data_IF_605311382174
#
_entry.id   IF_605311382174
#
_cell.length_a   1.000
_cell.length_b   1.000
_cell.length_c   1.000
_cell.angle_alpha   90.00
_cell.angle_beta   90.00
_cell.angle_gamma   90.00
#
_symmetry.space_group_name_H-M   'P 1'
#
loop_
_entity.id
_entity.type
_entity.pdbx_description
1 polymer ?
#
# COMPACT_ATOMS: atom_id res chain seq x y z
N UNK A 1 12.76 3.24 -4.89
CA UNK A 1 12.18 3.38 -6.25
C UNK A 1 10.87 2.27 -6.15
N UNK A 2 9.32 2.87 -6.60
CA UNK A 2 9.02 1.99 -6.94
C UNK A 2 8.27 1.80 -7.87
N UNK A 3 7.45 1.16 -9.26
CA UNK A 3 6.71 0.69 -10.12
C UNK A 3 5.56 0.28 -9.69
N UNK A 4 4.29 1.15 -9.35
CA UNK A 4 3.02 0.66 -9.25
C UNK A 4 2.32 0.23 -10.59
N UNK A 5 1.80 -0.81 -10.29
CA UNK A 5 0.86 -0.71 -11.48
C UNK A 5 -0.26 0.25 -11.85
N UNK A 6 -1.06 -0.12 -13.21
CA UNK A 6 -1.45 1.07 -13.74
C UNK A 6 -2.76 0.66 -13.19
N UNK A 7 -3.26 2.21 -12.91
CA UNK A 7 -5.17 2.03 -11.92
C UNK A 7 -5.76 1.58 -12.96
N UNK A 8 -6.60 0.61 -12.71
CA UNK A 8 -7.70 0.68 -13.85
C UNK A 8 -8.04 -0.64 -14.35
N UNK A 9 -7.36 -2.14 -14.15
CA UNK A 9 -7.28 -3.08 -13.87
C UNK A 9 -7.95 -4.01 -15.19
N UNK A 10 -8.32 -3.77 -16.66
CA UNK A 10 -8.10 -4.24 -17.52
C UNK A 10 -7.07 -5.96 -17.64
N UNK A 11 -5.73 -5.47 -17.33
CA UNK A 11 -4.70 -6.33 -17.32
C UNK A 11 -4.64 -6.39 -15.65
N UNK A 12 -3.86 -7.46 -15.57
CA UNK A 12 -3.28 -8.42 -13.84
C UNK A 12 -2.17 -6.63 -13.60
N UNK A 13 -2.38 -6.60 -12.68
CA UNK A 13 -1.63 -5.24 -11.87
C UNK A 13 0.09 -6.30 -11.35
N UNK A 14 1.10 -5.53 -11.94
CA UNK A 14 2.37 -5.62 -11.59
C UNK A 14 2.94 -4.82 -11.43
N UNK A 15 3.95 -4.79 -10.96
CA UNK A 15 4.46 -3.91 -9.87
C UNK A 15 6.24 -4.81 -9.39
N UNK A 16 7.00 -3.36 -9.03
CA UNK A 16 8.16 -3.73 -8.08
C UNK A 16 8.27 -2.77 -7.59
N UNK A 17 9.39 -3.06 -6.35
CA UNK A 17 9.47 -2.08 -5.11
C UNK A 17 11.19 -2.38 -5.00
N UNK A 18 11.90 -1.02 -5.03
CA UNK A 18 13.33 -1.57 -4.41
C UNK A 18 13.97 -0.77 -3.77
N UNK A 19 14.28 -1.26 -2.42
CA UNK A 19 14.36 -0.89 -1.04
C UNK A 19 15.69 -0.59 -0.87
N UNK A 20 16.66 0.50 -0.07
CA UNK A 20 17.83 0.46 0.30
C UNK A 20 17.95 -0.34 1.89
N UNK A 21 18.51 -1.33 2.17
CA UNK A 21 18.69 -1.70 3.25
C UNK A 21 20.13 -1.96 4.08
N UNK A 22 20.57 -2.49 5.06
CA UNK A 22 21.99 -2.10 5.76
C UNK A 22 23.25 -2.55 4.63
N UNK A 23 24.05 -2.12 5.08
CA UNK A 23 25.48 -2.30 4.25
C UNK A 23 25.29 -2.37 3.16
N UNK A 24 25.06 -1.54 2.29
CA UNK A 24 24.76 -0.52 1.07
C UNK A 24 23.92 -1.90 -0.08
N UNK A 25 23.03 -1.85 0.46
CA UNK A 25 22.33 -3.43 -0.22
C UNK A 25 20.73 -3.25 -0.51
N UNK A 26 20.18 -4.42 -1.90
CA UNK A 26 18.71 -3.69 -1.71
C UNK A 26 18.15 -4.85 -1.86
N UNK A 27 16.61 -4.53 -1.42
CA UNK A 27 15.61 -5.61 -1.50
C UNK A 27 15.03 -4.81 -2.30
N UNK A 28 14.97 -6.07 -3.57
CA UNK A 28 14.15 -6.13 -4.57
C UNK A 28 12.89 -6.91 -4.69
N UNK A 29 11.26 -6.44 -5.09
CA UNK A 29 10.52 -7.66 -4.61
C UNK A 29 9.73 -7.44 -5.80
N UNK A 30 9.11 -7.93 -6.88
CA UNK A 30 8.36 -7.89 -8.33
C UNK A 30 6.69 -8.26 -7.47
N UNK A 31 5.49 -8.08 -8.03
CA UNK A 31 5.33 -8.63 -7.66
C UNK A 31 3.83 -8.75 -8.56
N UNK A 32 3.05 -9.30 -8.79
CA UNK A 32 1.36 -9.85 -9.40
C UNK A 32 0.39 -9.63 -8.86
N UNK A 33 -0.77 -9.45 -9.64
CA UNK A 33 -2.29 -10.19 -8.92
C UNK A 33 -2.26 -11.10 -9.70
N UNK A 34 -3.60 -11.93 -9.93
CA UNK A 34 -3.64 -12.85 -10.49
C UNK A 34 -4.20 -13.20 -11.63
N UNK A 35 -2.83 -13.89 -12.67
CA UNK A 35 -2.26 -14.01 -13.81
C UNK A 35 -1.46 -12.83 -14.71
N UNK A 36 -0.66 -12.16 -13.70
CA UNK A 36 0.05 -11.46 -13.54
C UNK A 36 1.05 -12.01 -12.99
N UNK A 37 1.63 -13.00 -12.10
CA UNK A 37 2.54 -13.46 -11.19
C UNK A 37 3.69 -13.30 -11.64
N UNK A 38 4.73 -13.02 -10.82
CA UNK A 38 6.17 -13.22 -11.36
C UNK A 38 6.24 -14.93 -11.21
N UNK A 39 7.11 -15.40 -12.24
CA UNK A 39 8.07 -16.49 -12.38
C UNK A 39 8.40 -16.87 -11.13
N UNK A 40 8.98 -18.35 -10.78
CA UNK A 40 9.78 -18.61 -9.47
C UNK A 40 11.47 -18.61 -10.06
N UNK A 41 11.43 -18.54 -11.27
CA UNK A 41 13.01 -18.55 -12.36
C UNK A 41 14.04 -17.53 -11.81
N UNK A 42 14.57 -17.35 -11.72
CA UNK A 42 15.74 -16.57 -11.20
C UNK A 42 15.97 -15.68 -12.36
N UNK A 43 16.11 -16.54 -13.45
CA UNK A 43 16.34 -15.89 -14.86
C UNK A 43 15.21 -15.03 -15.39
N UNK A 44 13.99 -15.33 -14.63
CA UNK A 44 12.90 -14.41 -15.18
C UNK A 44 12.72 -13.16 -14.43
N UNK A 45 13.32 -12.98 -13.32
CA UNK A 45 13.27 -11.98 -12.57
C UNK A 45 13.58 -10.82 -13.34
N UNK A 46 14.66 -10.41 -13.99
CA UNK A 46 15.00 -9.21 -14.58
C UNK A 46 14.09 -9.06 -15.97
N UNK A 47 13.85 -10.04 -16.63
CA UNK A 47 12.80 -9.74 -17.32
C UNK A 47 11.25 -9.77 -17.00
N UNK A 48 10.89 -9.98 -15.89
CA UNK A 48 9.65 -9.46 -15.85
C UNK A 48 10.08 -7.68 -15.29
N UNK A 49 10.57 -7.38 -14.72
CA UNK A 49 10.98 -6.21 -14.02
C UNK A 49 10.84 -5.41 -15.35
N UNK A 50 11.68 -5.87 -16.50
CA UNK A 50 11.57 -5.06 -17.70
C UNK A 50 10.59 -4.75 -18.48
N UNK A 51 9.56 -5.91 -18.28
CA UNK A 51 8.16 -5.62 -19.08
C UNK A 51 7.58 -4.76 -18.03
N UNK A 52 7.66 -4.15 -17.18
CA UNK A 52 6.87 -2.97 -15.71
C UNK A 52 6.32 -2.08 -16.90
N UNK A 53 5.24 -0.97 -16.39
CA UNK A 53 5.16 0.31 -17.22
C UNK A 53 6.51 1.14 -16.98
N UNK A 54 7.59 0.99 -16.44
CA UNK A 54 9.17 1.52 -16.34
C UNK A 54 10.00 0.83 -16.39
N UNK A 55 10.87 0.41 -17.29
CA UNK A 55 11.89 0.10 -16.64
C UNK A 55 13.39 -0.01 -15.90
N UNK A 56 13.06 0.82 -15.25
CA UNK A 56 13.80 1.73 -14.51
C UNK A 56 14.47 0.71 -13.43
N UNK A 57 13.95 -0.05 -12.94
CA UNK A 57 14.50 -1.19 -11.78
C UNK A 57 14.97 -2.45 -12.31
N UNK A 58 14.45 -2.83 -13.69
CA UNK A 58 15.47 -3.66 -14.39
C UNK A 58 16.47 -2.87 -14.70
N UNK A 59 16.91 -1.77 -15.32
CA UNK A 59 18.25 -0.57 -15.29
C UNK A 59 19.17 -1.43 -14.53
N UNK A 60 17.97 -0.50 -13.12
CA UNK A 60 19.42 -0.58 -12.26
C UNK A 60 20.07 -1.97 -11.56
N UNK A 61 19.20 -2.79 -11.92
CA UNK A 61 19.45 -4.14 -11.25
C UNK A 61 20.71 -5.05 -12.26
N UNK A 62 20.29 -4.86 -13.27
CA UNK A 62 20.48 -5.61 -14.55
C UNK A 62 22.65 -5.63 -14.25
N UNK A 63 22.98 -4.43 -13.32
CA UNK A 63 24.59 -3.90 -12.94
C UNK A 63 24.88 -4.06 -11.78
N UNK A 64 23.62 -5.35 -10.99
CA UNK A 64 24.01 -5.17 -9.73
C UNK A 64 24.12 -7.09 -9.62
N UNK A 65 24.83 -7.44 -7.94
CA UNK A 65 25.12 -8.46 -8.03
C UNK A 65 23.90 -8.87 -7.64
N UNK A 66 23.52 -10.52 -7.62
CA UNK A 66 22.36 -11.08 -6.61
C UNK A 66 22.89 -11.69 -5.68
N UNK A 67 22.32 -11.12 -4.51
CA UNK A 67 23.27 -11.87 -2.82
C UNK A 67 22.48 -13.05 -2.47
N UNK A 68 21.14 -13.34 -3.09
CA UNK A 68 20.61 -14.24 -2.59
C UNK A 68 19.70 -14.94 -3.61
N UNK A 69 18.97 -16.14 -3.47
CA UNK A 69 17.97 -16.96 -4.57
C UNK A 69 16.79 -16.03 -4.33
N UNK A 70 16.35 -16.16 -5.11
CA UNK A 70 14.98 -15.99 -5.38
C UNK A 70 14.01 -16.39 -4.90
N UNK A 71 13.24 -15.50 -3.69
CA UNK A 71 12.00 -16.28 -2.62
C UNK A 71 10.62 -15.52 -3.20
N UNK A 72 9.91 -17.11 -3.15
CA UNK A 72 8.34 -16.22 -3.64
C UNK A 72 7.58 -16.61 -2.54
N UNK A 73 6.49 -15.44 -2.18
CA UNK A 73 5.76 -15.51 -1.24
C UNK A 73 4.43 -15.62 -1.71
N UNK A 74 3.04 -16.66 -1.24
CA UNK A 74 2.20 -16.59 -1.87
C UNK A 74 0.69 -16.02 -1.15
N UNK A 75 1.44 -15.38 0.35
CA UNK A 75 0.57 -14.69 1.18
C UNK A 75 0.19 -13.38 0.69
N UNK A 76 -0.60 -13.39 -0.26
CA UNK A 76 -0.96 -12.12 -0.78
C UNK A 76 -2.58 -11.53 -0.91
N UNK A 77 -3.25 -12.44 -0.10
CA UNK A 77 -4.46 -12.38 0.35
C UNK A 77 -4.67 -11.26 1.57
N UNK A 78 -5.81 -10.29 1.46
CA UNK A 78 -6.12 -9.63 2.34
C UNK A 78 -7.53 -10.14 3.35
N UNK A 79 -7.09 -10.71 4.41
CA UNK A 79 -7.83 -10.62 5.28
C UNK A 79 -8.26 -10.50 6.47
N UNK A 80 -9.30 -10.01 7.36
CA UNK A 80 -9.81 -9.37 8.13
C UNK A 80 -10.90 -10.30 9.16
N UNK A 81 -10.55 -10.38 10.29
CA UNK A 81 -11.37 -11.17 10.85
C UNK A 81 -12.03 -10.07 12.23
N UNK A 82 -13.04 -10.14 12.04
CA UNK A 82 -14.05 -8.89 12.75
C UNK A 82 -14.89 -9.53 14.25
N UNK A 83 -13.17 -9.56 15.32
CA UNK A 83 -13.42 -9.83 16.49
C UNK A 83 -14.84 -9.10 17.57
N UNK A 84 -14.37 -7.56 17.01
CA UNK A 84 -15.20 -6.77 17.92
C UNK A 84 -16.37 -6.62 17.72
N UNK A 85 -16.84 -7.54 16.37
CA UNK A 85 -18.50 -8.11 16.19
C UNK A 85 -19.11 -8.98 16.96
N UNK A 86 -17.90 -9.92 17.78
CA UNK A 86 -18.27 -10.90 18.48
C UNK A 86 -19.58 -10.87 19.77
N UNK A 87 -20.67 -11.69 19.56
CA UNK A 87 -21.46 -11.29 21.07
C UNK A 87 -20.78 -11.50 22.20
N UNK A 88 -20.19 -12.68 22.74
CA UNK A 88 -19.28 -12.78 23.69
C UNK A 88 -17.75 -12.63 23.60
N UNK A 89 -16.69 -12.19 23.90
CA UNK A 89 -15.58 -12.02 24.00
C UNK A 89 -14.98 -12.19 25.92
N UNK A 90 -13.92 -13.56 25.39
CA UNK A 90 -12.99 -13.42 26.65
C UNK A 90 -12.27 -12.06 27.60
N UNK A 91 -12.44 -12.62 28.98
CA UNK A 91 -11.64 -11.66 29.79
C UNK A 91 -10.07 -11.79 29.52
N UNK A 92 -9.11 -10.37 29.60
CA UNK A 92 -8.08 -10.53 29.51
C UNK A 92 -7.54 -11.18 28.47
N UNK A 93 -8.07 -11.10 27.31
CA UNK A 93 -7.30 -11.47 25.89
C UNK A 93 -8.04 -10.31 24.49
N UNK A 94 -6.70 -9.97 24.52
CA UNK A 94 -7.20 -8.97 22.95
C UNK A 94 -6.23 -10.08 21.66
N UNK A 95 -6.97 -9.33 20.28
CA UNK A 95 -5.69 -10.05 19.07
C UNK A 95 -5.40 -8.87 18.42
N UNK A 96 -4.48 -8.76 17.92
CA UNK A 96 -3.74 -7.67 17.53
C UNK A 96 -2.79 -8.28 16.02
N UNK A 97 -2.43 -7.55 15.19
CA UNK A 97 -1.65 -7.75 13.79
C UNK A 97 -2.37 -8.11 13.01
N UNK A 98 -1.53 -9.32 12.05
CA UNK A 98 -2.09 -10.21 11.18
C UNK A 98 -2.96 -10.63 11.50
N UNK A 99 -2.95 -11.07 12.85
CA UNK A 99 -4.24 -12.24 13.60
C UNK A 99 -5.59 -11.30 13.44
N UNK A 100 -5.69 -9.95 13.35
CA UNK A 100 -7.01 -9.27 13.27
C UNK A 100 -7.40 -8.80 11.67
N UNK A 101 -6.28 -8.31 11.20
CA UNK A 101 -6.30 -8.14 9.57
C UNK A 101 -4.78 -7.85 8.90
N UNK A 102 -4.31 -8.97 8.36
CA UNK A 102 -3.79 -9.39 7.21
C UNK A 102 -3.87 -8.52 6.14
N UNK A 103 -2.64 -7.95 5.35
CA UNK A 103 -3.17 -7.21 3.90
C UNK A 103 -1.95 -7.84 3.18
N UNK A 104 -2.53 -7.49 1.99
CA UNK A 104 -1.58 -7.68 0.65
C UNK A 104 0.03 -6.78 0.81
N UNK A 105 1.02 -7.15 0.74
CA UNK A 105 1.95 -6.93 1.42
C UNK A 105 2.30 -5.74 0.46
N UNK A 106 1.69 -5.98 -0.75
CA UNK A 106 2.04 -4.62 -1.61
C UNK A 106 1.60 -3.12 -1.46
N UNK A 107 0.72 -2.90 -0.38
CA UNK A 107 -0.01 -1.86 0.17
C UNK A 107 1.43 -1.46 1.67
N UNK A 108 2.41 -1.96 1.90
CA UNK A 108 3.26 -1.88 2.72
C UNK A 108 2.86 -1.67 4.05
N UNK A 109 1.31 -1.80 4.51
CA UNK A 109 0.34 -1.17 5.34
C UNK A 109 0.31 -2.04 7.04
N UNK A 110 1.06 -3.16 6.76
CA UNK A 110 0.99 -3.83 7.87
C UNK A 110 1.75 -4.05 9.41
N UNK A 111 2.99 -3.67 8.92
CA UNK A 111 3.60 -3.13 9.70
C UNK A 111 3.16 -1.78 10.67
N UNK A 112 2.26 -0.57 10.11
CA UNK A 112 1.59 0.24 10.29
C UNK A 112 0.73 0.45 11.38
N UNK A 113 -0.20 -0.35 10.81
CA UNK A 113 -1.48 -1.12 11.56
C UNK A 113 -0.67 -1.85 12.80
N UNK A 114 -0.22 -2.72 12.63
CA UNK A 114 0.16 -3.33 14.08
C UNK A 114 0.48 -2.42 14.83
N UNK A 115 1.42 -1.59 14.68
CA UNK A 115 2.02 -0.27 15.30
C UNK A 115 0.80 0.47 15.86
N UNK A 116 0.07 0.71 15.20
CA UNK A 116 -1.48 1.24 15.43
C UNK A 116 -2.48 0.46 16.45
N UNK A 117 -2.26 -0.32 16.40
CA UNK A 117 -2.95 -1.96 17.24
C UNK A 117 -2.23 -1.01 18.82
N UNK A 118 -0.74 -1.79 18.76
CA UNK A 118 0.15 -1.55 19.56
C UNK A 118 -0.65 -0.33 20.59
N UNK A 119 -0.32 0.54 19.85
CA UNK A 119 -0.83 2.08 20.52
C UNK A 119 -2.36 2.69 20.79
N UNK A 120 -3.11 1.87 19.94
CA UNK A 120 -4.40 1.90 20.61
C UNK A 120 -5.02 0.87 21.81
N UNK A 121 -4.09 -0.23 21.61
CA UNK A 121 -4.27 -1.12 23.16
C UNK A 121 -3.84 -0.28 23.95
N UNK A 122 -2.31 0.46 24.56
CA UNK A 122 -1.63 0.93 25.23
C UNK A 122 -2.54 2.20 26.18
N UNK A 123 -3.24 3.24 24.79
CA UNK A 123 -4.14 4.06 25.31
C UNK A 123 -5.41 3.53 26.30
N UNK A 124 -5.59 2.62 25.76
CA UNK A 124 -6.70 1.56 26.11
C UNK A 124 -6.74 1.10 27.11
N UNK A 125 -5.49 0.74 28.09
CA UNK A 125 -5.43 0.19 29.16
C UNK A 125 -4.49 1.44 29.91
N UNK A 126 -3.90 1.94 29.82
CA UNK A 126 -3.59 3.57 30.68
C UNK A 126 -4.80 3.59 31.60
N UNK A 127 -4.00 3.97 32.86
CA UNK A 127 -5.14 4.23 33.74
C UNK A 127 -6.53 3.63 33.99
N UNK A 128 -6.65 1.93 33.77
CA UNK A 128 -7.41 1.41 33.92
C UNK A 128 -7.20 -0.16 34.74
N UNK A 129 -8.34 -0.36 35.69
CA UNK A 129 -8.03 -1.66 36.10
C UNK A 129 -8.14 -3.07 35.80
N UNK A 130 -7.00 -4.28 35.29
CA UNK A 130 -6.95 -5.07 34.49
C UNK A 130 -8.11 -6.10 34.55
N UNK A 131 -8.57 -6.37 35.96
CA UNK A 131 -9.18 -7.44 36.19
C UNK A 131 -10.55 -6.62 36.08
N UNK A 132 -10.95 -5.36 34.84
CA UNK A 132 -12.49 -5.14 34.60
C UNK A 132 -13.02 -6.15 33.07
N UNK A 133 -13.82 -6.94 33.26
CA UNK A 133 -14.31 -7.98 32.48
C UNK A 133 -14.58 -7.06 30.95
N UNK A 134 -14.58 -5.84 30.90
CA UNK A 134 -14.99 -5.17 29.94
C UNK A 134 -14.00 -4.50 28.92
N UNK A 135 -12.53 -4.59 29.73
CA UNK A 135 -11.64 -3.58 29.18
C UNK A 135 -11.29 -4.45 27.87
N UNK A 136 -10.90 -5.86 28.14
CA UNK A 136 -10.70 -6.67 26.80
C UNK A 136 -11.56 -6.81 25.41
N UNK A 137 -12.81 -6.11 25.68
CA UNK A 137 -13.97 -6.12 24.56
C UNK A 137 -13.59 -4.42 24.25
N UNK A 138 -13.39 -3.68 24.61
CA UNK A 138 -13.02 -2.31 24.75
C UNK A 138 -11.96 -1.89 23.78
N UNK A 139 -10.92 -2.86 24.41
CA UNK A 139 -9.39 -3.09 23.47
C UNK A 139 -9.54 -3.32 22.46
N UNK A 140 -10.18 -4.67 22.33
CA UNK A 140 -10.47 -5.40 20.61
C UNK A 140 -11.24 -4.40 19.65
N UNK A 141 -11.81 -3.25 20.42
CA UNK A 141 -12.78 -2.60 19.97
C UNK A 141 -11.87 -1.40 19.24
N UNK A 142 -11.15 -0.38 19.80
CA UNK A 142 -10.17 0.22 19.68
C UNK A 142 -8.76 -0.52 18.24
N UNK A 143 -8.62 -1.43 18.98
CA UNK A 143 -7.46 -2.13 17.94
C UNK A 143 -8.31 -2.26 16.37
N UNK A 144 -9.41 -2.82 16.48
CA UNK A 144 -10.20 -3.15 15.10
C UNK A 144 -10.37 -1.60 14.49
N UNK A 145 -10.51 -0.70 14.80
CA UNK A 145 -10.84 0.49 14.70
C UNK A 145 -9.45 1.38 13.46
N UNK A 146 -8.19 0.59 13.98
CA UNK A 146 -7.29 1.34 13.74
C UNK A 146 -7.10 0.55 11.87
N UNK A 147 -7.36 -0.99 11.77
CA UNK A 147 -7.16 -1.19 10.90
C UNK A 147 -8.44 -1.08 9.20
N UNK A 148 -9.27 -0.34 9.41
CA UNK A 148 -10.45 0.34 9.31
C UNK A 148 -10.03 1.19 7.60
N UNK A 149 -8.77 2.15 8.06
CA UNK A 149 -8.60 2.84 6.66
C UNK A 149 -7.65 1.96 5.64
N UNK A 150 -6.65 1.40 6.26
CA UNK A 150 -6.16 0.29 5.47
C UNK A 150 -6.81 -0.39 4.72
N UNK A 151 -7.65 -1.35 5.78
CA UNK A 151 -8.43 -2.33 5.24
C UNK A 151 -9.53 -2.23 3.69
N UNK A 152 -9.99 -0.68 3.77
CA UNK A 152 -10.70 -0.04 3.08
C UNK A 152 -10.04 0.69 1.68
N UNK A 153 -8.58 0.96 1.75
CA UNK A 153 -7.78 1.00 0.85
C UNK A 153 -7.51 0.16 0.06
N UNK A 154 -6.91 -1.25 0.36
CA UNK A 154 -6.56 -2.37 0.15
C UNK A 154 -7.84 -2.80 -1.05
N UNK A 155 -9.15 -3.23 -0.09
CA UNK A 155 -10.11 -3.76 -0.87
C UNK A 155 -10.71 -3.04 -1.87
N UNK A 156 -10.82 -1.82 -1.68
CA UNK A 156 -10.86 -0.81 -2.91
C UNK A 156 -10.49 -0.67 -3.62
N UNK A 157 -8.97 -0.83 -3.65
CA UNK A 157 -8.35 -1.04 -4.93
C UNK A 157 -8.53 -2.57 -5.50
N UNK A 158 -8.35 -3.51 -4.70
CA UNK A 158 -7.79 -5.01 -5.49
C UNK A 158 -9.26 -5.48 -6.06
N UNK A 159 -10.35 -4.87 -5.32
CA UNK A 159 -11.71 -5.50 -6.57
C UNK A 159 -11.88 -5.28 -7.82
N UNK A 160 -10.82 -4.22 -8.38
CA UNK A 160 -10.72 -3.90 -9.60
C UNK A 160 -9.73 -4.83 -10.72
N UNK A 161 -9.15 -5.55 -10.27
CA UNK A 161 -8.44 -6.41 -10.76
C UNK A 161 -8.86 -7.39 -11.19
N UNK A 162 -8.77 -8.52 -12.37
CA UNK A 162 -9.19 -9.26 -13.32
C UNK A 162 -9.25 -10.36 -11.88
N UNK A 163 -10.03 -11.40 -11.89
CA UNK A 163 -10.27 -12.68 -10.95
C UNK A 163 -10.46 -11.87 -9.68
N UNK A 164 -10.61 -10.75 -9.58
CA UNK A 164 -11.21 -9.85 -7.87
C UNK A 164 -12.74 -10.95 -7.83
N UNK A 165 -12.66 -11.42 -6.77
CA UNK A 165 -14.00 -12.22 -6.27
C UNK A 165 -14.78 -11.35 -4.65
N UNK A 166 -16.10 -10.46 -5.05
CA UNK A 166 -16.66 -9.85 -4.37
C UNK A 166 -17.54 -9.11 -4.76
N UNK A 167 -18.46 -7.96 -4.02
CA UNK A 167 -19.80 -7.21 -4.67
C UNK A 167 -19.11 -6.09 -5.63
N UNK A 168 -19.76 -6.10 -6.69
CA UNK A 168 -19.46 -4.37 -7.54
C UNK A 168 -19.72 -3.05 -6.34
N UNK A 169 -18.43 -2.19 -6.51
CA UNK A 169 -18.61 -1.11 -5.59
C UNK A 169 -19.83 -0.25 -5.98
N UNK A 170 -21.02 0.13 -5.06
CA UNK A 170 -21.64 0.95 -5.61
C UNK A 170 -21.56 2.45 -5.86
N UNK A 171 -22.48 3.25 -6.71
CA UNK A 171 -22.29 4.34 -7.47
C UNK A 171 -21.12 5.18 -6.20
N UNK A 172 -21.34 5.57 -5.37
CA UNK A 172 -21.02 6.58 -4.21
C UNK A 172 -19.39 5.82 -4.50
N UNK A 173 -18.76 4.99 -4.24
CA UNK A 173 -17.59 4.29 -3.92
C UNK A 173 -16.84 4.37 -5.81
N UNK A 174 -17.36 4.09 -6.80
CA UNK A 174 -17.13 4.58 -7.86
C UNK A 174 -16.96 6.12 -8.06
N UNK A 175 -17.78 7.13 -8.10
CA UNK A 175 -17.45 8.06 -8.05
C UNK A 175 -16.36 8.50 -7.31
N UNK A 176 -16.21 7.71 -6.13
CA UNK A 176 -14.92 8.17 -4.84
C UNK A 176 -13.44 8.01 -5.49
N UNK A 177 -14.06 6.57 -6.19
CA UNK A 177 -12.53 6.20 -7.00
C UNK A 177 -12.23 7.29 -8.04
N UNK A 178 -13.31 7.73 -8.52
CA UNK A 178 -12.66 8.81 -9.85
C UNK A 178 -11.78 9.80 -9.06
N UNK A 179 -12.63 10.95 -8.15
CA UNK A 179 -12.25 11.79 -7.53
C UNK A 179 -10.46 10.95 -7.05
N UNK A 180 -10.17 10.21 -6.43
CA UNK A 180 -8.65 9.64 -6.06
C UNK A 180 -7.80 9.67 -6.95
N UNK A 181 -8.70 8.80 -8.20
CA UNK A 181 -7.61 8.84 -9.52
C UNK A 181 -7.15 10.05 -10.00
N UNK A 182 -8.29 10.78 -9.80
CA UNK A 182 -7.83 12.06 -10.16
C UNK A 182 -7.17 12.88 -9.39
N UNK A 183 -6.85 12.84 -8.28
CA UNK A 183 -6.22 13.29 -7.27
C UNK A 183 -4.13 12.56 -7.26
N UNK A 184 -4.62 11.34 -7.79
CA UNK A 184 -3.17 10.71 -7.91
C UNK A 184 -2.62 11.21 -9.36
N UNK A 185 -3.41 11.81 -10.25
CA UNK A 185 -2.66 12.42 -11.26
C UNK A 185 -2.48 13.71 -10.66
N UNK A 186 -2.48 14.64 -10.10
CA UNK A 186 -2.84 16.12 -9.77
C UNK A 186 -1.75 15.99 -9.10
N UNK A 187 -1.50 14.81 -7.74
CA UNK A 187 -0.25 14.89 -6.89
C UNK A 187 0.78 15.11 -8.04
N UNK A 188 1.03 14.51 -9.04
CA UNK A 188 2.01 13.95 -9.29
C UNK A 188 3.14 15.76 -9.89
N UNK A 189 2.18 16.54 -9.63
CA UNK A 189 2.18 18.15 -10.46
C UNK A 189 1.63 18.91 -9.26
N UNK A 190 1.40 18.61 -8.15
CA UNK A 190 0.88 19.61 -6.97
C UNK A 190 1.20 19.16 -5.29
N UNK A 191 2.35 19.72 -5.27
CA UNK A 191 2.86 19.33 -4.23
C UNK A 191 1.42 19.47 -2.98
N UNK A 192 0.90 20.45 -3.15
CA UNK A 192 -0.54 21.11 -2.18
C UNK A 192 -1.28 19.36 -2.40
N UNK A 193 -1.35 18.72 -3.17
CA UNK A 193 -1.94 17.50 -3.06
C UNK A 193 -1.51 16.41 -2.76
N UNK A 194 -0.32 15.89 -2.92
CA UNK A 194 0.77 15.33 -2.66
C UNK A 194 0.93 14.65 -1.41
N UNK A 195 1.18 15.92 -0.44
CA UNK A 195 1.08 15.98 0.89
C UNK A 195 0.04 14.64 1.56
N UNK A 196 -0.80 15.91 1.56
CA UNK A 196 -2.40 15.06 1.65
C UNK A 196 -2.69 13.76 1.60
N UNK A 197 -2.35 13.04 0.51
CA UNK A 197 -2.26 12.20 -0.21
C UNK A 197 -1.48 11.05 0.44
N UNK A 198 0.14 11.52 0.03
CA UNK A 198 1.16 10.91 1.34
C UNK A 198 0.88 10.18 2.70
N UNK A 199 0.31 11.49 3.46
CA UNK A 199 -0.51 11.56 4.85
C UNK A 199 -1.68 10.26 4.56
N UNK A 200 -2.38 10.26 3.95
CA UNK A 200 -3.17 9.26 4.34
C UNK A 200 -2.69 7.52 4.12
N UNK A 201 -1.94 7.73 2.86
CA UNK A 201 -1.11 6.62 2.52
C UNK A 201 -0.72 5.71 3.64
N UNK A 202 0.41 6.82 4.28
CA UNK A 202 1.41 6.38 5.56
C UNK A 202 0.23 5.71 6.61
N UNK A 203 -0.91 5.78 6.81
CA UNK A 203 -1.31 6.53 7.93
C UNK A 203 -1.57 6.94 8.75
N UNK A 204 -0.62 7.98 8.29
CA UNK A 204 -0.71 8.97 9.53
C UNK A 204 -1.68 10.07 9.80
N UNK A 205 -2.42 10.54 8.41
CA UNK A 205 -3.63 11.20 9.26
C UNK A 205 -4.85 10.65 8.42
N UNK A 206 -6.36 10.95 9.06
CA UNK A 206 -7.37 10.26 8.59
C UNK A 206 -8.33 10.34 6.81
N UNK A 207 -8.51 9.45 6.62
CA UNK A 207 -8.89 9.73 5.30
C UNK A 207 -9.71 10.88 4.79
N UNK A 208 -10.25 11.72 5.73
CA UNK A 208 -10.87 13.34 6.12
C UNK A 208 -10.08 14.19 5.39
N UNK A 209 -8.76 14.41 5.73
CA UNK A 209 -8.11 15.00 5.21
C UNK A 209 -7.91 15.04 3.93
N UNK A 210 -7.90 14.25 2.78
CA UNK A 210 -8.34 13.76 1.34
C UNK A 210 -9.12 14.95 0.83
N UNK A 211 -10.41 15.82 1.92
CA UNK A 211 -11.57 16.07 0.80
C UNK A 211 -11.54 17.40 2.22
N UNK A 212 -10.52 18.01 2.39
CA UNK A 212 -10.12 19.62 2.77
C UNK A 212 -10.89 20.32 1.71
N UNK A 213 -11.29 21.34 1.41
CA UNK A 213 -12.25 22.05 0.46
C UNK A 213 -10.83 22.59 -0.41
N UNK A 214 -9.65 22.84 -0.23
CA UNK A 214 -8.31 23.21 -0.94
C UNK A 214 -7.69 22.13 -1.25
N UNK A 215 -7.71 20.95 -0.86
CA UNK A 215 -7.57 20.03 -1.56
C UNK A 215 -8.48 19.74 -2.71
N UNK A 216 -9.60 19.61 -2.54
CA UNK A 216 -10.79 19.22 -3.37
C UNK A 216 -11.06 20.50 -4.51
N UNK A 217 -10.83 21.53 -4.44
CA UNK A 217 -10.76 22.96 -5.23
C UNK A 217 -9.15 22.24 -6.16
N UNK A 218 -8.46 21.54 -6.02
CA UNK A 218 -7.04 21.56 -6.41
C UNK A 218 -7.43 20.43 -7.44
N UNK A 219 -7.59 19.38 -6.76
CA UNK A 219 -8.07 17.97 -7.57
C UNK A 219 -9.20 18.42 -8.73
N UNK A 220 -9.90 19.30 -8.58
CA UNK A 220 -11.12 19.56 -9.46
C UNK A 220 -10.48 20.56 -10.94
N UNK A 221 -9.76 21.28 -10.12
CA UNK A 221 -8.78 22.16 -11.42
C UNK A 221 -7.50 21.30 -11.98
N UNK A 222 -7.64 20.41 -11.54
CA UNK A 222 -6.07 19.71 -11.70
C UNK A 222 -6.29 18.33 -12.70
N UNK A 223 -5.46 18.01 -12.93
CA UNK A 223 -3.79 18.35 -13.14
C UNK A 223 -3.90 19.46 -13.81
N UNK A 224 -2.65 20.87 -13.38
CA UNK A 224 -2.59 22.23 -14.39
C UNK A 224 -1.31 21.74 -15.16
N UNK A 225 -0.84 20.35 -15.38
CA UNK A 225 0.50 20.65 -15.72
C UNK A 225 0.66 19.17 -16.68
N UNK A 226 1.15 18.72 -17.63
CA UNK A 226 1.53 17.21 -18.21
C UNK A 226 1.96 16.23 -16.88
N UNK A 227 1.66 15.47 -16.10
CA UNK A 227 2.15 14.16 -15.79
C UNK A 227 3.39 14.09 -16.18
N UNK A 228 4.45 13.83 -15.03
CA UNK A 228 5.90 13.35 -15.77
C UNK A 228 5.76 11.95 -16.26
N UNK A 229 6.18 11.52 -17.45
CA UNK A 229 6.17 10.00 -17.84
C UNK A 229 7.65 9.80 -17.71
N UNK A 230 8.45 10.24 -17.48
CA UNK A 230 9.94 9.34 -16.74
C UNK A 230 9.50 9.80 -15.03
N UNK A 231 10.86 8.90 -14.42
CA UNK A 231 11.20 9.38 -13.08
C UNK A 231 11.28 10.70 -12.74
N UNK A 232 11.91 11.41 -11.43
CA UNK A 232 12.19 12.56 -11.38
C UNK A 232 13.74 12.14 -11.05
N UNK A 233 14.41 11.33 -12.02
CA UNK A 233 15.70 11.11 -11.71
C UNK A 233 16.65 12.19 -12.37
N UNK A 234 17.68 12.93 -11.58
CA UNK A 234 18.35 13.87 -12.43
C UNK A 234 19.26 13.15 -13.26
N UNK A 235 19.99 13.91 -14.09
CA UNK A 235 21.29 13.36 -14.98
C UNK A 235 22.50 12.85 -14.51
N UNK A 236 22.75 13.47 -13.33
CA UNK A 236 23.77 13.18 -12.01
C UNK A 236 23.56 12.23 -11.36
N UNK A 237 22.27 11.42 -11.12
CA UNK A 237 21.83 10.05 -10.49
C UNK A 237 21.41 9.15 -11.52
N UNK A 238 21.45 9.86 -12.36
CA UNK A 238 21.38 8.84 -13.58
C UNK A 238 23.10 8.15 -13.83
N UNK A 239 23.98 8.97 -14.06
CA UNK A 239 25.34 9.12 -14.28
C UNK A 239 25.55 8.07 -12.89
N UNK A 240 25.56 8.40 -11.64
CA UNK A 240 25.80 7.47 -10.67
C UNK A 240 25.35 6.34 -10.51
N UNK A 241 24.22 6.24 -11.04
CA UNK A 241 23.45 4.35 -10.99
C UNK A 241 24.30 4.11 -12.27
N UNK A 242 24.79 4.26 -13.10
CA UNK A 242 25.13 3.90 -13.92
C UNK A 242 24.45 3.12 -15.65
N UNK A 243 23.53 4.64 -15.12
CA UNK A 243 22.12 4.25 -16.19
C UNK A 243 22.44 5.06 -17.49
N UNK A 244 22.11 4.36 -18.88
CA UNK A 244 22.29 5.03 -20.08
C UNK A 244 21.27 6.25 -20.21
N UNK A 245 22.12 7.48 -20.53
CA UNK A 245 21.54 8.70 -21.15
C UNK A 245 19.82 8.23 -21.74
N UNK A 246 19.03 8.85 -21.59
CA UNK A 246 17.50 8.66 -22.32
C UNK A 246 17.24 9.75 -23.18
#
# INVERSE_FOLDING_TARGET
>A
VSVSPRPGGRVPGQGVTMHPVEGGRWLVTVSGTRGGEPSRSAGDFETFARRLRHPLVADLIAGAEPLTDVLLSRSTINRRRYFERLDRWPGGFVVIGDAVAAYNPIYGHGMSVAALNAAALRDTLAGQVLGDPRLARRAQRAVARTADAAWSMAVGEDIHYPGAIGERPPVPARLLRGYVQRMMLTGTVDPAVTRPLLDVMTLSKPMAGLFAPGVVLRVLRGPLGRPPTEPPITAAERAVAGLTPR
#
